data_IF_893075864764
#
_entry.id   IF_893075864764
#
_cell.length_a   1.000
_cell.length_b   1.000
_cell.length_c   1.000
_cell.angle_alpha   90.00
_cell.angle_beta   90.00
_cell.angle_gamma   90.00
#
_symmetry.space_group_name_H-M   'P 1'
#
loop_
_entity.id
_entity.type
_entity.pdbx_description
1 polymer ?
#
# COMPACT_ATOMS: atom_id res chain seq x y z
N UNK A 1 5.10 20.51 4.08
CA UNK A 1 5.80 18.84 4.38
C UNK A 1 4.77 18.38 3.56
N UNK A 2 5.89 16.88 3.08
CA UNK A 2 5.78 16.34 1.90
C UNK A 2 5.54 14.73 3.33
N UNK A 3 4.53 14.28 3.25
CA UNK A 3 4.52 12.64 3.43
C UNK A 3 4.57 12.17 2.59
N UNK A 4 5.48 10.51 3.10
CA UNK A 4 6.29 9.53 2.74
C UNK A 4 5.91 8.23 3.12
N UNK A 5 6.03 7.07 2.27
CA UNK A 5 5.55 5.94 2.85
C UNK A 5 6.22 5.26 1.81
N UNK A 6 6.77 4.21 2.73
CA UNK A 6 7.84 3.50 1.81
C UNK A 6 7.09 1.85 1.54
N UNK A 7 7.40 1.34 0.64
CA UNK A 7 6.95 -0.43 0.46
C UNK A 7 7.86 -1.01 -0.67
N UNK A 8 7.82 -2.35 -0.50
CA UNK A 8 8.41 -3.26 -1.49
C UNK A 8 7.43 -3.21 -2.77
N UNK A 9 8.03 -3.26 -3.77
CA UNK A 9 7.41 -2.65 -5.11
C UNK A 9 8.09 -4.44 -5.81
N UNK A 10 7.38 -4.93 -6.32
CA UNK A 10 7.47 -6.33 -6.96
C UNK A 10 8.57 -7.32 -6.72
N UNK A 11 8.94 -6.84 -5.38
CA UNK A 11 9.73 -7.90 -4.74
C UNK A 11 10.98 -7.48 -4.05
N UNK A 12 11.40 -7.22 -5.33
CA UNK A 12 13.26 -6.55 -5.49
C UNK A 12 12.77 -4.96 -5.63
N UNK A 13 12.44 -4.39 -5.26
CA UNK A 13 12.45 -2.84 -5.79
C UNK A 13 11.55 -2.06 -4.48
N UNK A 14 12.01 -0.92 -3.92
CA UNK A 14 11.10 0.20 -3.70
C UNK A 14 10.18 0.73 -4.28
N UNK A 15 9.30 1.32 -3.81
CA UNK A 15 8.38 2.39 -4.23
C UNK A 15 7.58 3.11 -2.76
N UNK A 16 7.68 4.52 -3.38
CA UNK A 16 7.66 5.54 -2.60
C UNK A 16 6.35 6.12 -2.83
N UNK A 17 5.48 6.53 -1.78
CA UNK A 17 3.97 7.70 -1.65
C UNK A 17 4.15 8.80 -1.37
N UNK A 18 4.27 9.91 -2.17
CA UNK A 18 4.26 11.39 -1.70
C UNK A 18 3.13 11.89 -1.76
N UNK A 19 2.05 12.57 -0.87
CA UNK A 19 0.98 13.29 -0.83
C UNK A 19 1.82 14.68 -1.05
N UNK A 20 1.22 15.71 -1.61
CA UNK A 20 1.36 17.06 -1.59
C UNK A 20 0.41 17.67 -0.58
N UNK A 21 0.42 18.00 0.47
CA UNK A 21 -0.72 18.72 1.36
C UNK A 21 -1.28 19.53 0.87
N UNK A 22 -0.89 20.72 -0.04
CA UNK A 22 -1.80 22.20 -0.45
C UNK A 22 -2.43 21.18 -1.89
N UNK A 23 -2.07 20.62 -2.70
CA UNK A 23 -3.17 20.13 -3.94
C UNK A 23 -3.41 18.68 -3.78
N UNK A 24 -3.08 17.73 -2.85
CA UNK A 24 -3.48 16.63 -2.50
C UNK A 24 -2.62 15.48 -3.52
N UNK A 25 -1.79 16.18 -4.59
CA UNK A 25 -1.61 15.50 -5.65
C UNK A 25 -0.75 14.50 -4.84
N UNK A 26 -1.04 13.04 -5.70
CA UNK A 26 -0.19 12.02 -5.22
C UNK A 26 0.93 11.83 -6.30
N UNK A 27 2.14 11.87 -5.77
CA UNK A 27 3.41 11.28 -6.56
C UNK A 27 4.08 9.87 -6.14
N UNK A 28 3.99 9.06 -7.15
CA UNK A 28 4.51 7.37 -6.87
C UNK A 28 6.08 7.13 -7.36
N UNK A 29 7.05 7.65 -6.41
CA UNK A 29 8.05 7.09 -7.25
C UNK A 29 8.80 5.43 -6.76
N UNK A 30 9.51 5.04 -7.67
CA UNK A 30 10.34 3.49 -7.70
C UNK A 30 11.52 3.62 -7.99
N UNK A 31 11.84 2.57 -7.67
CA UNK A 31 13.25 1.92 -7.85
C UNK A 31 13.36 2.02 -9.33
N UNK A 32 14.62 2.47 -10.15
CA UNK A 32 14.77 2.12 -11.58
C UNK A 32 15.12 0.78 -11.42
N UNK A 33 15.93 0.02 -10.44
CA UNK A 33 16.69 -0.81 -10.20
C UNK A 33 16.41 -1.93 -9.28
N UNK A 34 16.83 -2.89 -9.45
CA UNK A 34 16.56 -4.10 -8.12
C UNK A 34 17.58 -3.67 -6.69
N UNK A 35 17.54 -3.52 -5.79
CA UNK A 35 18.15 -3.25 -4.39
C UNK A 35 18.98 -3.88 -4.28
N UNK A 36 20.35 -4.00 -4.49
CA UNK A 36 21.44 -4.94 -3.99
C UNK A 36 21.83 -3.63 -2.90
N UNK A 37 22.07 -5.05 -1.62
CA UNK A 37 22.31 -4.76 -0.87
C UNK A 37 24.18 -4.70 -0.80
N UNK A 38 24.83 -5.03 -1.53
CA UNK A 38 26.34 -5.44 -1.51
C UNK A 38 26.69 -4.40 -2.82
N UNK A 39 26.10 -3.79 -3.14
CA UNK A 39 26.25 -2.34 -4.44
C UNK A 39 26.03 -1.62 -3.60
N UNK A 40 27.18 -1.04 -2.77
CA UNK A 40 26.94 0.35 -2.12
C UNK A 40 26.80 1.89 -3.48
N UNK A 41 25.88 1.52 -3.96
CA UNK A 41 25.77 2.52 -5.52
C UNK A 41 24.98 3.14 -5.01
N UNK A 42 24.07 4.55 -5.74
CA UNK A 42 23.12 5.28 -5.29
C UNK A 42 22.06 4.51 -5.84
N UNK A 43 21.32 4.86 -4.92
CA UNK A 43 19.38 4.33 -5.29
C UNK A 43 18.82 5.32 -6.54
N UNK A 44 18.47 5.15 -7.65
CA UNK A 44 18.33 5.79 -8.82
C UNK A 44 16.55 5.46 -8.62
N UNK A 45 15.69 6.94 -7.98
CA UNK A 45 13.81 6.88 -7.81
C UNK A 45 13.72 7.42 -10.00
N UNK A 46 12.54 6.96 -10.17
CA UNK A 46 11.73 7.12 -11.12
C UNK A 46 10.42 7.41 -10.51
N UNK A 47 9.88 8.21 -11.38
CA UNK A 47 8.40 8.57 -11.61
C UNK A 47 7.83 7.86 -12.27
N UNK A 48 6.80 6.87 -11.45
CA UNK A 48 5.92 5.74 -11.67
C UNK A 48 4.39 5.99 -12.06
N UNK A 49 3.95 7.14 -10.88
CA UNK A 49 2.82 7.11 -11.82
C UNK A 49 2.30 8.62 -10.96
N UNK A 50 1.65 9.39 -11.20
CA UNK A 50 1.25 11.03 -10.68
C UNK A 50 -0.67 10.79 -10.50
N UNK A 51 -1.12 11.10 -9.42
CA UNK A 51 -2.53 11.29 -9.52
C UNK A 51 -2.88 12.70 -8.81
N UNK A 52 -3.83 12.93 -9.80
CA UNK A 52 -4.46 14.38 -9.28
C UNK A 52 -5.71 14.16 -9.09
N UNK A 53 -6.39 13.86 -8.00
CA UNK A 53 -8.08 13.35 -7.91
C UNK A 53 -8.85 14.93 -7.35
N UNK A 54 -9.63 15.33 -7.68
CA UNK A 54 -10.33 16.14 -6.95
C UNK A 54 -10.78 15.92 -5.92
N UNK A 55 -10.51 16.87 -4.60
CA UNK A 55 -11.09 16.62 -3.21
C UNK A 55 -10.60 14.95 -2.59
N UNK A 56 -9.63 14.69 -3.25
CA UNK A 56 -9.13 13.96 -2.35
C UNK A 56 -8.51 14.10 -1.01
N UNK A 57 -8.91 12.81 0.04
CA UNK A 57 -8.54 13.19 1.48
C UNK A 57 -6.93 12.65 1.41
N UNK A 58 -6.52 13.78 2.98
CA UNK A 58 -5.67 14.11 3.03
C UNK A 58 -4.55 12.51 3.84
N UNK A 59 -3.58 11.95 3.11
CA UNK A 59 -2.99 10.74 3.98
C UNK A 59 -2.41 11.20 5.07
N UNK A 60 -2.65 11.59 5.94
CA UNK A 60 -1.96 12.10 7.69
C UNK A 60 -1.82 10.79 8.54
N UNK A 61 -1.21 10.70 9.02
CA UNK A 61 -0.97 9.91 10.57
C UNK A 61 -1.13 11.24 11.76
N UNK A 62 -2.34 11.48 11.56
CA UNK A 62 -3.24 12.43 12.75
C UNK A 62 -2.96 12.15 14.12
N UNK A 63 -3.11 12.46 15.29
CA UNK A 63 -3.42 12.31 16.65
C UNK A 63 -4.33 11.19 16.49
N UNK A 64 -5.31 10.63 15.80
CA UNK A 64 -5.98 10.31 16.21
C UNK A 64 -5.99 8.85 15.24
N UNK A 65 -4.83 8.90 14.37
CA UNK A 65 -4.64 7.62 12.88
C UNK A 65 -3.00 7.35 13.79
N UNK A 66 -2.74 6.71 14.19
CA UNK A 66 -0.97 6.40 14.85
C UNK A 66 -0.65 5.15 13.94
N UNK A 67 -1.18 5.05 12.72
CA UNK A 67 -0.71 4.16 11.31
C UNK A 67 -0.75 4.83 9.84
N UNK A 68 0.55 4.56 9.57
CA UNK A 68 1.07 4.68 7.88
C UNK A 68 0.19 4.18 6.97
N UNK A 69 -0.69 4.86 6.24
CA UNK A 69 -1.31 4.62 5.21
C UNK A 69 -0.66 3.14 4.62
N UNK A 70 -1.31 2.01 4.19
CA UNK A 70 -1.05 0.56 3.24
C UNK A 70 -1.18 1.38 1.50
N UNK A 71 -0.67 1.35 0.95
CA UNK A 71 -0.76 0.90 -0.74
C UNK A 71 -0.29 -0.21 -1.42
N UNK A 72 -1.07 -0.52 -2.55
CA UNK A 72 -0.31 -1.10 -3.52
C UNK A 72 -0.54 -1.14 -4.92
N UNK A 73 0.33 -1.03 -5.50
CA UNK A 73 0.25 -0.61 -7.43
C UNK A 73 -0.23 -1.85 -8.04
N UNK A 74 -0.92 -1.72 -8.58
CA UNK A 74 -1.03 -2.77 -9.91
C UNK A 74 -1.33 -2.05 -11.18
N UNK A 75 -0.42 -2.14 -11.83
CA UNK A 75 0.04 -1.09 -13.30
C UNK A 75 -0.38 -0.08 -13.10
N UNK A 76 -1.65 0.70 -13.59
CA UNK A 76 -1.78 1.99 -13.62
C UNK A 76 -3.25 2.36 -12.23
N UNK A 77 -3.54 1.39 -11.85
CA UNK A 77 -4.13 0.98 -10.41
C UNK A 77 -3.87 1.50 -9.01
N UNK A 78 -4.00 2.28 -8.18
CA UNK A 78 -3.39 2.68 -7.00
C UNK A 78 -4.49 2.12 -6.01
N UNK A 79 -4.60 0.73 -5.17
CA UNK A 79 -5.10 0.47 -3.71
C UNK A 79 -4.72 1.54 -2.35
N UNK A 80 -5.71 2.05 -1.75
CA UNK A 80 -4.79 2.72 -0.88
C UNK A 80 -5.54 2.99 -0.03
N UNK A 81 -5.43 1.80 1.83
CA UNK A 81 -6.04 2.15 2.71
C UNK A 81 -5.76 3.14 3.46
N UNK A 82 -6.14 4.02 4.02
CA UNK A 82 -6.17 5.20 4.89
C UNK A 82 -7.35 5.72 5.68
N UNK A 83 -7.14 5.90 7.14
CA UNK A 83 -8.24 6.52 7.58
C UNK A 83 -8.38 8.13 6.87
N UNK A 84 -9.43 8.55 6.98
CA UNK A 84 -9.80 9.93 6.79
C UNK A 84 -9.35 11.18 7.71
N UNK A 85 -9.94 12.77 7.88
CA UNK A 85 -9.27 13.07 8.32
C UNK A 85 -9.97 13.27 10.17
N UNK A 86 -11.47 12.20 10.34
CA UNK A 86 -11.97 12.07 11.34
C UNK A 86 -11.46 10.88 11.65
N UNK A 87 -10.35 9.94 11.15
CA UNK A 87 -10.18 8.52 11.52
C UNK A 87 -10.89 7.30 11.12
N UNK A 88 -12.11 7.57 10.12
CA UNK A 88 -12.16 5.97 10.10
C UNK A 88 -11.64 5.68 8.73
N UNK A 89 -11.55 4.32 8.97
CA UNK A 89 -10.96 3.65 8.04
C UNK A 89 -11.52 3.53 6.30
N UNK A 90 -10.69 3.48 5.58
CA UNK A 90 -11.65 3.52 4.25
C UNK A 90 -10.22 2.83 2.88
N UNK A 91 -11.03 1.87 1.92
CA UNK A 91 -10.22 1.59 0.78
C UNK A 91 -10.54 2.35 0.06
N UNK A 92 -9.62 3.22 -0.94
CA UNK A 92 -9.64 3.76 -2.20
C UNK A 92 -9.25 3.54 -3.21
N UNK A 93 -9.78 2.80 -4.17
CA UNK A 93 -9.30 2.26 -5.49
C UNK A 93 -9.22 3.54 -6.66
N UNK A 94 -8.03 3.64 -6.77
CA UNK A 94 -7.68 5.07 -7.94
C UNK A 94 -7.39 3.87 -9.39
N UNK A 95 -7.63 5.00 -10.16
CA UNK A 95 -7.13 4.87 -11.38
C UNK A 95 -7.07 5.40 -12.82
N UNK A 96 -6.26 6.23 -13.46
CA UNK A 96 -6.36 7.12 -14.61
C UNK A 96 -7.13 8.40 -13.51
N UNK A 97 -6.40 8.86 -12.46
CA UNK A 97 -6.79 9.98 -11.77
C UNK A 97 -8.55 9.89 -11.63
N UNK A 98 -9.09 8.91 -11.22
CA UNK A 98 -10.33 8.87 -11.06
C UNK A 98 -10.65 7.97 -10.53
N UNK A 99 -11.29 8.41 -8.71
CA UNK A 99 -11.77 7.49 -7.82
C UNK A 99 -12.52 6.46 -8.36
N UNK A 100 -11.98 4.97 -8.80
CA UNK A 100 -13.11 4.13 -8.60
C UNK A 100 -14.29 3.34 -7.50
N UNK A 101 -13.55 3.54 -6.88
CA UNK A 101 -14.24 3.26 -5.50
C UNK A 101 -13.84 3.23 -4.65
N UNK A 102 -14.78 3.70 -3.26
CA UNK A 102 -14.44 4.12 -1.53
C UNK A 102 -15.10 3.54 -1.15
N UNK A 103 -14.51 2.48 -0.11
CA UNK A 103 -15.31 1.32 0.16
C UNK A 103 -15.02 1.77 2.09
N UNK A 104 -16.19 2.46 3.05
CA UNK A 104 -16.03 2.29 4.60
C UNK A 104 -15.89 0.91 4.89
N UNK A 105 -14.27 0.68 5.96
CA UNK A 105 -14.62 -0.39 6.71
C UNK A 105 -15.61 0.08 8.10
N UNK A 106 -16.63 -0.43 8.13
CA UNK A 106 -17.40 -0.44 9.41
C UNK A 106 -17.72 -1.18 11.01
N UNK A 107 -16.35 -2.50 10.56
CA UNK A 107 -16.41 -3.30 11.72
C UNK A 107 -15.36 -3.13 12.18
N UNK A 108 -14.43 -2.12 12.49
CA UNK A 108 -13.10 -2.05 13.09
C UNK A 108 -13.46 -1.40 14.30
N UNK A 109 -13.83 -2.36 15.61
CA UNK A 109 -13.82 -2.11 16.35
C UNK A 109 -13.13 -1.21 17.52
N UNK A 110 -11.76 -1.85 17.11
CA UNK A 110 -10.31 -1.45 17.52
C UNK A 110 -10.27 0.00 16.83
N UNK A 111 -9.53 0.91 17.72
CA UNK A 111 -8.96 2.53 16.84
C UNK A 111 -8.11 1.86 15.39
N UNK A 112 -7.57 1.07 15.31
CA UNK A 112 -7.00 0.57 13.75
C UNK A 112 -7.14 -0.74 13.36
N UNK A 113 -7.13 -1.09 12.21
CA UNK A 113 -7.05 -2.33 11.52
C UNK A 113 -5.41 -2.71 11.43
N UNK A 114 -4.13 -3.41 12.31
CA UNK A 114 -2.66 -3.87 12.04
C UNK A 114 -3.54 -4.25 10.38
N UNK A 115 -2.87 -2.93 9.29
CA UNK A 115 -2.56 -3.82 8.30
C UNK A 115 -1.76 -4.53 7.76
N UNK A 116 -1.87 -5.82 7.81
CA UNK A 116 -0.59 -6.79 7.04
C UNK A 116 -0.82 -6.63 5.51
N UNK A 117 0.17 -5.88 5.03
CA UNK A 117 0.51 -6.26 3.26
C UNK A 117 0.90 -6.83 2.82
N UNK A 118 -0.01 -8.63 2.43
CA UNK A 118 0.68 -9.35 2.21
C UNK A 118 0.57 -9.24 0.52
N UNK A 119 2.24 -9.87 0.36
CA UNK A 119 2.17 -9.94 -1.00
C UNK A 119 2.43 -11.53 -1.43
N UNK A 120 0.81 -11.59 -2.18
CA UNK A 120 0.77 -12.96 -2.80
C UNK A 120 2.08 -13.40 -3.67
N UNK A 121 2.74 -14.36 -3.00
CA UNK A 121 3.42 -15.20 -3.44
C UNK A 121 2.60 -15.99 -4.69
N UNK A 122 3.42 -16.40 -5.73
CA UNK A 122 2.65 -17.21 -6.80
C UNK A 122 3.24 -19.01 -6.27
N UNK A 123 4.30 -18.85 -5.37
CA UNK A 123 4.62 -20.05 -5.15
C UNK A 123 3.90 -20.77 -4.10
N UNK A 124 3.24 -21.90 -4.47
CA UNK A 124 2.41 -22.58 -3.29
C UNK A 124 3.16 -22.68 -2.02
N UNK A 125 2.05 -22.48 -1.46
CA UNK A 125 2.57 -22.93 0.70
C UNK A 125 2.65 -24.13 0.16
N UNK A 126 4.42 -24.51 1.04
CA UNK A 126 4.53 -26.71 1.17
C UNK A 126 3.33 -26.10 1.66
N UNK A 127 2.74 -27.98 1.34
CA UNK A 127 1.68 -28.22 1.54
C UNK A 127 2.81 -29.04 2.59
N UNK A 128 1.63 -29.12 3.94
CA UNK A 128 2.45 -29.85 4.96
C UNK A 128 1.89 -31.49 4.81
N UNK A 129 2.39 -32.44 5.47
CA UNK A 129 2.40 -33.89 5.39
C UNK A 129 1.26 -33.88 5.89
N UNK A 130 0.09 -34.78 4.24
CA UNK A 130 -1.07 -34.92 4.90
C UNK A 130 -1.34 -36.64 5.83
N UNK A 131 -1.56 -35.57 7.34
CA UNK A 131 -2.15 -36.98 7.86
C UNK A 131 -3.23 -37.77 7.36
N UNK A 132 -2.52 -38.61 5.87
CA UNK A 132 -3.58 -39.97 5.88
C UNK A 132 -4.19 -40.59 6.72
N UNK A 133 -5.99 -39.77 6.98
CA UNK A 133 -6.76 -40.62 7.83
C UNK A 133 -6.18 -42.42 7.89
N UNK A 134 -5.62 -42.43 9.32
CA UNK A 134 -5.48 -44.38 9.32
C UNK A 134 -7.07 -44.33 9.64
N UNK A 135 -7.72 -45.03 8.38
CA UNK A 135 -9.07 -45.91 8.09
C UNK A 135 -8.41 -47.03 9.04
N UNK A 136 -8.46 -47.28 10.26
CA UNK A 136 -8.82 -48.78 11.30
C UNK A 136 -9.81 -49.14 10.97
N UNK A 137 -10.50 -50.14 10.09
CA UNK A 137 -10.78 -51.29 9.63
C UNK A 137 -12.08 -51.18 9.92
#
# INVERSE_FOLDING_TARGET
MLLSFDRVFKGDRLSLLKQCYKTKKIEIGVTKNKINLEDGNDVVWMNFMTLSIPNFPRLVSNEYSCSQPSYFIDDKRLVLCSCDEIGHPWIYVVEENKLISKVKLNDVFDPWPLHCTYFPSLVPVPRGPREEALLQD
#
